data_IF_724694666567
#
_entry.id   IF_724694666567
#
_cell.length_a   1.000
_cell.length_b   1.000
_cell.length_c   1.000
_cell.angle_alpha   90.00
_cell.angle_beta   90.00
_cell.angle_gamma   90.00
#
_symmetry.space_group_name_H-M   'P 1'
#
loop_
_entity.id
_entity.type
_entity.pdbx_description
1 polymer ?
#
# COMPACT_ATOMS: atom_id res chain seq x y z
N UNK A 1 12.67 3.48 26.80
CA UNK A 1 12.57 3.17 26.11
C UNK A 1 12.01 3.02 25.50
N UNK A 2 12.09 2.76 25.01
CA UNK A 2 11.50 2.02 24.33
C UNK A 2 11.47 1.78 23.80
N UNK A 3 11.08 1.74 23.50
CA UNK A 3 10.95 1.15 22.74
C UNK A 3 10.93 1.19 21.64
N UNK A 4 10.68 0.75 21.63
CA UNK A 4 10.32 0.90 20.26
C UNK A 4 9.51 0.13 20.06
N UNK A 5 9.13 -0.49 19.97
CA UNK A 5 9.22 -1.13 19.76
C UNK A 5 8.92 -1.19 19.19
N UNK A 6 9.51 -0.90 18.63
CA UNK A 6 9.19 -1.52 18.19
C UNK A 6 8.47 -1.96 17.38
N UNK A 7 8.63 -1.15 18.17
CA UNK A 7 8.13 -1.72 16.96
C UNK A 7 7.76 -2.37 15.91
N UNK A 8 8.34 -2.61 15.76
CA UNK A 8 8.08 -2.81 14.59
C UNK A 8 6.77 -3.51 14.77
N UNK A 9 5.38 -2.68 14.81
CA UNK A 9 4.84 -3.38 13.77
C UNK A 9 4.60 -3.65 12.78
N UNK A 10 4.22 -4.80 11.88
CA UNK A 10 4.57 -5.15 10.63
C UNK A 10 3.84 -4.13 9.51
N UNK A 11 2.98 -3.54 10.18
CA UNK A 11 2.23 -2.57 9.57
C UNK A 11 2.88 -0.92 9.53
N UNK A 12 3.97 -0.37 10.11
CA UNK A 12 5.12 0.44 9.69
C UNK A 12 6.13 0.07 9.03
N UNK A 13 6.53 -1.15 8.98
CA UNK A 13 7.87 -1.25 7.53
C UNK A 13 7.53 -1.12 6.53
N UNK A 14 6.44 -0.79 5.80
CA UNK A 14 6.22 -0.55 4.56
C UNK A 14 5.93 -1.43 3.66
N UNK A 15 5.56 -2.75 4.46
CA UNK A 15 4.81 -3.65 3.34
C UNK A 15 3.73 -3.54 3.40
N UNK A 16 3.51 -4.33 1.63
CA UNK A 16 1.90 -4.25 1.31
C UNK A 16 1.04 -4.56 2.22
N UNK A 17 1.06 -5.25 3.23
CA UNK A 17 0.03 -5.20 4.20
C UNK A 17 -0.38 -4.31 5.16
N UNK A 18 0.51 -3.20 5.29
CA UNK A 18 0.26 -1.81 6.29
C UNK A 18 -0.54 -0.67 5.33
N UNK A 19 -0.88 -1.17 4.39
CA UNK A 19 -2.18 -0.20 3.25
C UNK A 19 -3.21 -0.23 3.60
N UNK A 20 -3.29 -1.98 3.69
CA UNK A 20 -4.64 -2.38 3.94
C UNK A 20 -5.89 -2.36 4.58
N UNK A 21 -7.17 -1.76 4.40
CA UNK A 21 -7.56 -0.83 5.60
C UNK A 21 -7.53 0.51 5.67
N UNK A 22 -6.41 1.24 5.10
CA UNK A 22 -6.45 2.83 5.30
C UNK A 22 -7.70 3.48 4.45
N UNK A 23 -7.82 4.33 4.37
CA UNK A 23 -8.52 5.40 3.46
C UNK A 23 -7.54 5.52 2.39
N UNK A 24 -8.46 5.67 1.19
CA UNK A 24 -7.38 5.38 -0.26
C UNK A 24 -6.04 6.69 -0.39
N UNK A 25 -6.92 7.45 0.03
CA UNK A 25 -6.02 8.75 -0.09
C UNK A 25 -5.23 8.79 0.46
N UNK A 26 -4.74 8.28 1.87
CA UNK A 26 -3.89 8.75 3.05
C UNK A 26 -2.97 7.13 2.78
N UNK A 27 -3.09 6.35 2.25
CA UNK A 27 -2.78 5.53 1.56
C UNK A 27 -1.94 5.90 0.65
N UNK A 28 -2.20 6.36 -0.26
CA UNK A 28 -1.34 7.31 -1.84
C UNK A 28 -0.30 8.26 -1.17
N UNK A 29 -0.86 9.14 -0.05
CA UNK A 29 0.23 10.07 0.61
C UNK A 29 1.24 9.16 1.44
N UNK A 30 1.07 7.99 1.79
CA UNK A 30 2.08 7.44 2.98
C UNK A 30 2.87 6.46 1.88
N UNK A 31 2.37 5.96 0.83
CA UNK A 31 3.27 5.14 -0.05
C UNK A 31 4.42 6.63 -1.05
N UNK A 32 3.46 7.54 -0.90
CA UNK A 32 4.57 8.33 -1.36
C UNK A 32 5.50 9.10 -0.77
N UNK A 33 5.59 9.08 0.80
CA UNK A 33 6.60 9.26 1.98
C UNK A 33 7.38 8.04 1.58
N UNK A 34 6.93 7.37 0.79
CA UNK A 34 8.13 6.37 1.58
C UNK A 34 8.52 5.80 0.39
N UNK A 35 8.41 6.58 -0.68
CA UNK A 35 9.25 6.63 -1.53
C UNK A 35 8.76 5.71 -3.07
N UNK A 36 7.75 5.46 -3.06
CA UNK A 36 7.57 4.33 -4.45
C UNK A 36 7.42 5.35 -5.46
N UNK A 37 7.56 5.21 -6.28
CA UNK A 37 7.91 5.99 -7.49
C UNK A 37 6.37 5.90 -7.91
N UNK A 38 5.85 5.30 -8.50
CA UNK A 38 4.29 4.81 -8.81
C UNK A 38 2.95 4.14 -8.05
N UNK A 39 1.96 5.41 -7.82
CA UNK A 39 0.72 4.54 -7.02
C UNK A 39 -0.15 4.54 -7.71
N UNK A 40 -0.47 3.12 -8.10
CA UNK A 40 -1.66 2.51 -9.07
C UNK A 40 -2.76 2.15 -8.02
N UNK A 41 -4.04 2.89 -8.03
CA UNK A 41 -5.35 2.53 -7.70
C UNK A 41 -6.11 2.04 -8.89
N UNK A 42 -6.78 1.13 -8.41
CA UNK A 42 -7.54 0.22 -8.63
C UNK A 42 -9.21 -0.34 -8.57
N UNK A 43 -9.88 -0.15 -9.16
CA UNK A 43 -11.29 -0.78 -8.49
C UNK A 43 -11.16 -2.29 -8.35
N UNK A 44 -12.43 -2.47 -7.62
CA UNK A 44 -12.48 -4.15 -6.99
C UNK A 44 -12.78 -4.95 -7.94
N UNK A 45 -11.96 -6.21 -8.76
CA UNK A 45 -12.54 -6.94 -9.50
C UNK A 45 -11.58 -6.38 -11.19
N UNK A 46 -10.46 -5.31 -10.52
CA UNK A 46 -9.29 -5.24 -12.29
C UNK A 46 -8.73 -6.14 -12.26
N UNK A 47 -8.73 -6.68 -13.81
CA UNK A 47 -8.01 -7.74 -14.23
C UNK A 47 -6.39 -7.08 -13.77
N UNK A 48 -5.84 -8.11 -13.23
CA UNK A 48 -3.93 -7.80 -12.89
C UNK A 48 -3.49 -8.39 -13.61
N UNK A 49 -2.75 -7.62 -14.57
CA UNK A 49 -2.10 -8.35 -15.64
C UNK A 49 -0.68 -8.98 -14.88
N UNK A 50 0.60 -9.68 -15.58
CA UNK A 50 1.41 -10.02 -14.93
C UNK A 50 2.69 -9.09 -15.36
N UNK A 51 2.43 -8.16 -15.81
CA UNK A 51 3.26 -6.88 -16.17
C UNK A 51 3.80 -6.63 -14.52
N UNK A 52 5.42 -6.77 -13.93
CA UNK A 52 5.91 -6.27 -13.03
C UNK A 52 6.30 -5.07 -13.19
N UNK A 53 6.69 -4.09 -12.67
CA UNK A 53 7.21 -2.70 -12.77
C UNK A 53 7.55 -2.41 -11.11
N UNK A 54 9.01 -2.29 -11.16
CA UNK A 54 9.73 -1.99 -9.92
C UNK A 54 9.63 -0.60 -9.92
N UNK A 55 9.52 -0.48 -8.17
CA UNK A 55 8.89 0.68 -7.79
C UNK A 55 7.47 1.39 -7.82
N UNK A 56 6.46 0.17 -8.49
CA UNK A 56 4.87 0.60 -8.37
C UNK A 56 4.72 -0.28 -7.08
N UNK A 57 3.47 0.35 -6.40
CA UNK A 57 2.84 0.11 -5.27
C UNK A 57 0.99 0.10 -5.65
N UNK A 58 0.89 -1.14 -5.59
CA UNK A 58 -0.99 -1.10 -6.22
C UNK A 58 -1.63 -1.18 -5.40
N UNK A 59 -2.82 -0.61 -5.23
CA UNK A 59 -4.06 -0.80 -4.60
C UNK A 59 -5.32 -1.60 -5.24
N UNK A 60 -6.47 -2.03 -4.64
CA UNK A 60 -7.16 -2.17 -4.88
C UNK A 60 -7.95 -1.74 -3.66
N UNK A 61 -8.68 -0.82 -4.40
CA UNK A 61 -9.86 0.54 -3.44
C UNK A 61 -11.17 0.38 -3.91
N UNK A 62 -11.99 0.11 -2.88
CA UNK A 62 -13.32 -0.11 -2.68
C UNK A 62 -14.38 0.26 -1.54
N UNK A 63 -15.12 1.61 -1.68
CA UNK A 63 -15.79 2.79 -1.11
C UNK A 63 -14.73 3.41 -0.27
N UNK A 64 -13.40 3.97 -1.06
CA UNK A 64 -12.91 4.61 -0.67
C UNK A 64 -11.57 4.05 0.72
N UNK A 65 -11.67 3.07 0.31
CA UNK A 65 -10.58 1.69 1.34
C UNK A 65 -9.68 0.73 0.63
N UNK A 66 -8.56 1.27 0.96
CA UNK A 66 -7.93 -0.10 0.27
C UNK A 66 -8.12 -1.33 1.05
N UNK A 67 -8.13 -2.23 -0.20
CA UNK A 67 -8.94 -4.00 0.25
C UNK A 67 -7.86 -4.81 0.03
N UNK A 68 -6.70 -4.23 -0.80
CA UNK A 68 -5.75 -5.19 -1.44
C UNK A 68 -4.66 -4.67 -1.66
N UNK A 69 -3.27 -4.82 -1.12
CA UNK A 69 -1.99 -4.20 -1.54
C UNK A 69 -1.09 -5.25 -2.26
N UNK A 70 -0.43 -4.99 -3.23
CA UNK A 70 0.80 -5.62 -3.91
C UNK A 70 1.50 -5.36 -4.46
N UNK A 71 2.63 -5.26 -4.62
CA UNK A 71 3.97 -4.59 -5.28
C UNK A 71 3.78 -4.88 -7.16
N UNK A 72 4.62 -4.24 -7.36
CA UNK A 72 5.10 -4.43 -8.92
C UNK A 72 3.23 -4.28 -9.84
#
# INVERSE_FOLDING_TARGET
MTPKPTSHEPNEDGSPDSYVGLDAERAEQLAGRRGWNVVRSLPPGSIITMEYLEGRINFEVDGGTVTRCWLG
#
